data_IF_854730428668
#
_entry.id   IF_854730428668
#
_cell.length_a   1.000
_cell.length_b   1.000
_cell.length_c   1.000
_cell.angle_alpha   90.00
_cell.angle_beta   90.00
_cell.angle_gamma   90.00
#
_symmetry.space_group_name_H-M   'P 1'
#
loop_
_entity.id
_entity.type
_entity.pdbx_description
1 polymer ?
#
# COMPACT_ATOMS: atom_id res chain seq x y z
N UNK A 1 52.60 6.27 3.52
CA UNK A 1 51.17 6.13 3.24
C UNK A 1 49.94 5.52 3.90
N UNK A 2 49.82 6.43 4.68
CA UNK A 2 48.48 5.81 5.71
C UNK A 2 47.13 5.53 5.12
N UNK A 3 46.33 4.71 4.47
CA UNK A 3 44.93 4.48 3.83
C UNK A 3 44.27 4.35 5.25
N UNK A 4 43.66 6.06 5.63
CA UNK A 4 42.30 6.19 6.14
C UNK A 4 41.57 5.05 5.93
N UNK A 5 41.00 4.46 6.40
CA UNK A 5 39.68 3.40 6.18
C UNK A 5 38.78 4.65 6.74
N UNK A 6 38.20 4.94 5.58
CA UNK A 6 36.89 5.44 5.01
C UNK A 6 36.06 4.49 6.12
N UNK A 7 35.07 4.63 6.93
CA UNK A 7 33.73 4.17 7.22
C UNK A 7 32.80 4.13 6.41
N UNK A 8 32.18 3.18 5.84
CA UNK A 8 31.50 3.02 4.61
C UNK A 8 30.44 3.74 4.77
N UNK A 9 29.81 4.38 5.97
CA UNK A 9 28.81 5.45 5.83
C UNK A 9 29.24 6.83 4.97
N UNK A 10 30.93 7.07 5.14
CA UNK A 10 31.56 8.40 5.31
C UNK A 10 31.53 8.34 3.70
N UNK A 11 31.89 7.13 2.98
CA UNK A 11 31.78 7.14 1.71
C UNK A 11 30.85 7.14 0.83
N UNK A 12 29.59 6.75 1.39
CA UNK A 12 28.41 6.90 0.71
C UNK A 12 27.90 8.31 0.74
N UNK A 13 28.09 9.12 1.73
CA UNK A 13 27.61 10.87 2.10
C UNK A 13 28.76 11.67 1.46
N UNK A 14 29.97 11.06 1.14
CA UNK A 14 30.85 12.07 0.78
C UNK A 14 30.85 12.35 -0.68
N UNK A 15 30.54 11.81 -1.43
CA UNK A 15 30.13 11.56 -3.47
C UNK A 15 28.82 12.08 -3.37
N UNK A 16 28.81 13.32 -4.42
CA UNK A 16 27.41 14.31 -4.50
C UNK A 16 26.47 13.30 -5.44
N UNK A 17 27.58 12.30 -6.40
CA UNK A 17 26.85 11.22 -7.74
C UNK A 17 26.13 10.23 -6.48
N UNK A 18 26.33 10.19 -4.91
CA UNK A 18 25.33 8.86 -4.77
C UNK A 18 23.99 9.48 -3.83
N UNK A 19 23.61 11.23 -3.77
CA UNK A 19 22.40 11.38 -3.36
C UNK A 19 21.02 10.59 -3.86
N UNK A 20 21.58 11.01 -4.98
CA UNK A 20 20.17 10.70 -6.23
C UNK A 20 20.13 9.27 -5.73
N UNK A 21 21.06 8.18 -5.56
CA UNK A 21 20.57 6.90 -5.25
C UNK A 21 19.69 6.75 -3.50
N UNK A 22 21.05 7.12 -2.71
CA UNK A 22 19.99 7.32 -1.45
C UNK A 22 18.29 7.51 -1.55
N UNK A 23 18.36 8.54 -2.19
CA UNK A 23 17.02 9.08 -2.01
C UNK A 23 15.78 8.29 -2.93
N UNK A 24 16.44 7.15 -3.65
CA UNK A 24 15.31 6.20 -4.29
C UNK A 24 15.54 5.10 -2.96
N UNK A 25 16.66 4.47 -2.74
CA UNK A 25 16.49 3.52 -1.61
C UNK A 25 15.36 4.34 -0.62
N UNK A 26 15.70 5.41 -0.06
CA UNK A 26 14.91 5.82 1.05
C UNK A 26 13.63 6.11 1.17
N UNK A 27 13.12 6.29 -0.25
CA UNK A 27 12.10 6.54 -0.68
C UNK A 27 11.22 5.11 -0.79
N UNK A 28 12.15 4.25 -1.45
CA UNK A 28 11.17 2.50 -1.63
C UNK A 28 11.17 2.00 -0.19
N UNK A 29 12.19 2.33 1.18
CA UNK A 29 12.33 1.74 2.68
C UNK A 29 11.13 2.64 3.10
N UNK A 30 10.47 3.75 2.73
CA UNK A 30 9.52 4.85 3.16
C UNK A 30 8.39 4.11 2.92
N UNK A 31 8.12 3.63 1.31
CA UNK A 31 6.99 3.27 0.72
C UNK A 31 6.57 2.11 1.17
N UNK A 32 7.53 1.09 1.24
CA UNK A 32 7.88 -0.49 1.45
C UNK A 32 6.99 -0.17 2.92
N UNK A 33 7.30 0.32 4.13
CA UNK A 33 7.24 0.67 5.20
C UNK A 33 5.56 1.71 6.00
N UNK A 34 5.53 2.22 4.92
CA UNK A 34 4.01 2.86 4.84
C UNK A 34 3.10 1.69 4.52
N UNK A 35 3.21 0.76 3.52
CA UNK A 35 2.64 -0.04 3.49
C UNK A 35 2.19 -1.06 3.99
N UNK A 36 3.14 -1.17 4.97
CA UNK A 36 3.49 -2.81 5.64
C UNK A 36 2.62 -1.70 7.10
N UNK A 37 2.76 -0.90 7.52
CA UNK A 37 2.21 -0.85 8.70
C UNK A 37 0.82 -0.45 8.03
N UNK A 38 0.19 0.32 7.13
CA UNK A 38 -1.35 0.42 6.31
C UNK A 38 -1.73 -1.12 6.75
N UNK A 39 -1.15 -1.73 6.07
CA UNK A 39 -1.98 -3.19 6.04
C UNK A 39 -2.23 -3.77 6.95
N UNK A 40 -1.29 -3.72 8.59
CA UNK A 40 -1.04 -4.42 9.72
C UNK A 40 -1.99 -3.55 10.33
N UNK A 41 -2.89 -2.33 10.13
CA UNK A 41 -3.47 -1.36 11.15
C UNK A 41 -4.99 -1.78 10.11
N UNK A 42 -4.76 -1.62 8.90
CA UNK A 42 -6.35 -1.64 7.98
C UNK A 42 -6.51 -3.27 7.78
N UNK A 43 -5.74 -4.56 7.89
CA UNK A 43 -6.73 -5.01 7.34
C UNK A 43 -7.66 -5.81 8.19
N UNK A 44 -8.68 -6.48 7.56
CA UNK A 44 -9.44 -6.89 8.63
C UNK A 44 -9.59 -8.16 8.58
N UNK A 45 -8.54 -8.65 8.43
CA UNK A 45 -7.83 -9.75 9.02
C UNK A 45 -7.05 -10.07 9.87
N UNK A 46 -6.37 -8.71 10.41
CA UNK A 46 -5.43 -8.18 11.37
C UNK A 46 -5.94 -7.73 12.51
N UNK A 47 -5.44 -8.42 14.14
CA UNK A 47 -6.60 -7.71 15.20
C UNK A 47 -5.53 -7.59 16.05
N UNK A 48 -4.75 -6.51 15.77
CA UNK A 48 -3.18 -5.58 16.79
C UNK A 48 -3.93 -5.11 17.93
N UNK A 49 -5.48 -3.95 17.49
CA UNK A 49 -5.99 -3.64 18.88
C UNK A 49 -6.50 -4.36 19.42
N UNK A 50 -6.51 -3.41 20.76
CA UNK A 50 -6.93 -4.37 22.28
C UNK A 50 -8.81 -4.43 21.84
N UNK A 51 -8.90 -3.15 20.97
CA UNK A 51 -10.85 -2.96 20.75
C UNK A 51 -10.97 -4.58 20.15
N UNK A 52 -10.12 -4.40 18.85
CA UNK A 52 -10.92 -5.50 17.58
C UNK A 52 -10.00 -6.93 18.72
N UNK A 53 -9.89 -7.25 19.39
CA UNK A 53 -9.24 -8.60 19.73
C UNK A 53 -10.53 -8.99 20.71
N UNK A 54 -11.60 -8.01 21.23
CA UNK A 54 -12.48 -8.19 21.93
C UNK A 54 -13.94 -8.16 21.31
N UNK A 55 -13.79 -7.80 20.25
CA UNK A 55 -14.70 -7.89 19.37
C UNK A 55 -15.71 -9.64 18.93
N UNK A 56 -16.81 -9.77 19.07
CA UNK A 56 -17.22 -11.09 19.09
C UNK A 56 -17.57 -11.21 16.72
N UNK A 57 -17.31 -10.25 16.35
CA UNK A 57 -17.86 -10.46 14.78
C UNK A 57 -16.06 -9.65 14.15
N UNK A 58 -15.31 -10.61 13.89
CA UNK A 58 -13.91 -11.04 13.62
C UNK A 58 -14.29 -10.04 12.12
N UNK A 59 -15.16 -9.73 11.44
CA UNK A 59 -15.63 -9.52 10.35
C UNK A 59 -16.65 -8.17 9.88
N UNK A 60 -16.00 -7.24 10.05
CA UNK A 60 -16.74 -6.12 9.70
C UNK A 60 -17.38 -6.15 8.44
N UNK A 61 -17.72 -5.84 7.48
CA UNK A 61 -18.01 -5.74 5.94
C UNK A 61 -17.84 -4.19 5.49
N UNK A 62 -18.18 -3.39 6.54
CA UNK A 62 -17.72 -1.51 6.17
C UNK A 62 -16.40 -1.50 6.36
N UNK A 63 -15.58 -1.99 7.62
CA UNK A 63 -14.33 -1.97 7.23
C UNK A 63 -13.15 -2.71 6.08
N UNK A 64 -13.89 -4.20 5.66
CA UNK A 64 -13.36 -4.99 4.56
C UNK A 64 -14.15 -4.04 3.32
N UNK A 65 -14.69 -3.27 3.26
CA UNK A 65 -15.33 -2.84 1.92
C UNK A 65 -14.03 -1.51 2.01
N UNK A 66 -13.88 -0.97 2.65
CA UNK A 66 -13.32 0.68 3.14
C UNK A 66 -11.71 -0.14 2.38
N UNK A 67 -11.47 -1.24 3.14
CA UNK A 67 -9.49 -1.50 2.61
C UNK A 67 -9.87 -2.00 1.15
N UNK A 68 -10.69 -2.57 0.34
CA UNK A 68 -10.68 -2.93 -0.63
C UNK A 68 -11.21 -1.49 -1.84
N UNK A 69 -11.55 -0.82 -1.46
CA UNK A 69 -12.15 0.69 -1.66
C UNK A 69 -11.63 1.21 -2.89
N UNK A 70 -10.48 0.89 -3.22
CA UNK A 70 -9.62 1.44 -4.35
C UNK A 70 -9.38 0.47 -5.25
N UNK A 71 -9.11 -1.27 -4.98
CA UNK A 71 -8.55 -1.99 -5.60
C UNK A 71 -9.22 -2.31 -6.99
N UNK A 72 -10.33 -2.04 -6.80
CA UNK A 72 -11.05 -2.22 -8.84
C UNK A 72 -10.69 -1.02 -9.32
N UNK A 73 -10.77 0.40 -8.56
CA UNK A 73 -11.09 1.77 -9.53
C UNK A 73 -9.11 1.91 -10.15
N UNK A 74 -8.19 1.33 -9.48
CA UNK A 74 -6.47 1.08 -9.72
C UNK A 74 -6.73 0.18 -10.82
N UNK A 75 -7.16 -0.79 -10.31
CA UNK A 75 -6.85 -2.34 -11.54
C UNK A 75 -7.47 -1.79 -13.13
N UNK A 76 -8.55 -1.31 -13.00
CA UNK A 76 -9.36 -0.58 -14.50
C UNK A 76 -9.10 0.79 -14.65
N UNK A 77 -8.33 1.55 -13.95
CA UNK A 77 -7.58 2.34 -14.70
C UNK A 77 -6.91 2.42 -16.31
N UNK A 78 -6.90 2.00 -16.88
CA UNK A 78 -6.78 2.16 -18.42
C UNK A 78 -8.04 1.21 -18.87
N UNK A 79 -8.23 1.88 -20.02
CA UNK A 79 -9.33 0.69 -20.84
C UNK A 79 -8.85 -0.33 -21.15
N UNK A 80 -9.45 -1.76 -21.36
CA UNK A 80 -9.12 -2.78 -22.18
C UNK A 80 -10.31 -3.34 -22.44
N UNK A 81 -10.04 -4.49 -23.47
CA UNK A 81 -11.90 -5.21 -23.79
C UNK A 81 -12.45 -5.74 -22.82
N UNK A 82 -12.10 -5.83 -21.84
CA UNK A 82 -12.88 -6.47 -20.64
C UNK A 82 -13.68 -5.49 -20.16
N UNK A 83 -13.28 -4.06 -20.29
CA UNK A 83 -13.69 -3.05 -19.24
C UNK A 83 -14.88 -2.35 -20.34
N UNK A 84 -14.50 -3.23 -21.37
CA UNK A 84 -15.89 -2.52 -22.41
C UNK A 84 -17.20 -3.45 -22.29
N UNK A 85 -16.94 -4.51 -21.98
CA UNK A 85 -18.06 -5.71 -21.76
C UNK A 85 -18.39 -5.30 -21.17
N UNK A 86 -20.10 -5.76 -21.53
CA UNK A 86 -21.39 -4.98 -20.31
C UNK A 86 -21.09 -6.00 -19.40
N UNK A 87 -21.11 -6.88 -18.99
CA UNK A 87 -20.73 -7.33 -17.89
C UNK A 87 -20.05 -6.90 -16.68
N UNK A 88 -18.32 -6.30 -17.53
CA UNK A 88 -17.82 -5.28 -16.94
C UNK A 88 -18.89 -3.78 -16.32
N UNK A 89 -19.56 -3.31 -16.99
CA UNK A 89 -20.40 -2.58 -16.65
C UNK A 89 -21.28 -2.92 -15.13
N UNK A 90 -22.09 -4.18 -15.16
CA UNK A 90 -22.72 -4.15 -14.62
C UNK A 90 -22.36 -5.02 -12.86
N UNK A 91 -20.74 -5.53 -13.21
CA UNK A 91 -19.68 -5.62 -12.37
C UNK A 91 -19.36 -3.77 -11.52
N UNK A 92 -19.12 -3.56 -11.89
CA UNK A 92 -19.24 -1.76 -11.84
C UNK A 92 -20.17 -0.82 -10.85
N UNK A 93 -21.37 -1.42 -11.74
CA UNK A 93 -22.08 -0.84 -10.68
C UNK A 93 -22.70 -1.24 -9.40
N UNK A 94 -22.76 -2.51 -9.30
CA UNK A 94 -22.48 -3.55 -8.14
C UNK A 94 -21.47 -2.82 -6.88
N UNK A 95 -20.10 -2.28 -7.39
CA UNK A 95 -19.73 -2.02 -7.00
C UNK A 95 -19.48 -0.66 -5.94
N UNK A 96 -20.26 0.10 -7.09
CA UNK A 96 -20.77 1.38 -6.59
C UNK A 96 -21.91 1.51 -5.73
N UNK A 97 -23.09 0.75 -6.14
CA UNK A 97 -24.06 0.80 -5.17
C UNK A 97 -23.90 -0.05 -3.73
N UNK A 98 -22.68 -0.81 -3.48
CA UNK A 98 -22.10 -1.44 -1.85
C UNK A 98 -21.64 0.26 -1.16
N UNK A 99 -21.11 0.95 -2.08
CA UNK A 99 -20.34 2.39 -1.52
C UNK A 99 -21.37 3.15 -0.79
N UNK A 100 -23.00 3.18 -1.39
CA UNK A 100 -23.77 4.50 -1.13
C UNK A 100 -25.02 4.19 0.18
N UNK A 101 -24.89 3.19 0.57
CA UNK A 101 -25.82 2.14 1.75
C UNK A 101 -24.88 1.74 3.06
#
# INVERSE_FOLDING_TARGET
MAARAKTSLRAWLSDPSTYPIIAIVSFAASMATFHGVRYIRTSPDVSISKERRSDLFHRNDEEGSAFRAHRVNLAHLKSNRITQEKDFATFRERQSSDKAN
#
